data_IF_470479135070
#
_entry.id   IF_470479135070
#
_cell.length_a   1.000
_cell.length_b   1.000
_cell.length_c   1.000
_cell.angle_alpha   90.00
_cell.angle_beta   90.00
_cell.angle_gamma   90.00
#
_symmetry.space_group_name_H-M   'P 1'
#
loop_
_entity.id
_entity.type
_entity.pdbx_description
1 polymer ?
#
# COMPACT_ATOMS: atom_id res chain seq x y z
N UNK A 1 18.00 -1.15 -4.19
CA UNK A 1 17.95 -2.60 -4.73
C UNK A 1 16.23 -2.84 -5.03
N UNK A 2 15.55 -2.31 -6.48
CA UNK A 2 14.04 -2.69 -6.50
C UNK A 2 14.12 -3.95 -7.29
N UNK A 3 14.86 -4.76 -7.23
CA UNK A 3 14.26 -5.97 -8.19
C UNK A 3 13.81 -7.32 -7.30
N UNK A 4 12.28 -8.18 -7.83
CA UNK A 4 11.54 -8.58 -6.82
C UNK A 4 11.77 -10.07 -7.77
N UNK A 5 12.49 -11.53 -7.58
CA UNK A 5 12.45 -12.32 -8.34
C UNK A 5 11.06 -13.56 -8.00
N UNK A 6 10.34 -13.14 -7.11
CA UNK A 6 9.05 -14.09 -6.71
C UNK A 6 8.17 -13.22 -6.37
N UNK A 7 6.95 -13.79 -6.00
CA UNK A 7 5.45 -12.97 -5.86
C UNK A 7 5.76 -12.91 -4.64
N UNK A 8 4.98 -11.83 -3.90
CA UNK A 8 5.32 -11.29 -2.80
C UNK A 8 6.29 -11.26 -1.78
N UNK A 9 7.66 -10.75 -2.15
CA UNK A 9 8.87 -11.09 -1.95
C UNK A 9 8.61 -9.36 -1.50
N UNK A 10 8.85 -8.26 -2.43
CA UNK A 10 8.12 -6.95 -2.35
C UNK A 10 7.42 -6.49 -2.53
N UNK A 11 6.66 -4.98 -1.56
CA UNK A 11 5.51 -4.58 -2.08
C UNK A 11 5.90 -2.73 -2.60
N UNK A 12 5.19 -2.39 -3.11
CA UNK A 12 5.52 -0.83 -2.44
C UNK A 12 4.53 -0.06 -2.58
N UNK A 13 4.49 1.19 -1.92
CA UNK A 13 2.56 1.52 -1.62
C UNK A 13 3.26 3.34 -2.49
N UNK A 14 1.92 3.54 -2.58
CA UNK A 14 1.96 5.15 -3.28
C UNK A 14 0.40 5.38 -2.61
N UNK A 15 0.27 6.58 -2.64
CA UNK A 15 -1.08 7.49 -2.09
C UNK A 15 -1.19 8.95 -3.07
N UNK A 16 -2.41 8.37 -4.27
CA UNK A 16 -3.03 9.51 -4.96
C UNK A 16 -4.18 10.20 -4.60
N UNK A 17 -3.74 11.07 -4.24
CA UNK A 17 -4.86 12.87 -4.40
C UNK A 17 -5.60 12.99 -5.38
N UNK A 18 -7.14 12.71 -5.39
CA UNK A 18 -7.71 12.95 -6.27
C UNK A 18 -8.81 14.45 -5.88
N UNK A 19 -9.24 15.10 -6.91
CA UNK A 19 -9.75 16.29 -6.42
C UNK A 19 -11.34 15.99 -7.15
N UNK A 20 -12.17 16.00 -6.36
CA UNK A 20 -13.89 16.03 -6.68
C UNK A 20 -14.19 17.44 -6.99
N UNK A 21 -14.89 17.40 -8.41
CA UNK A 21 -15.07 18.18 -8.79
C UNK A 21 -16.57 18.85 -8.31
N UNK A 22 -16.84 19.80 -8.09
CA UNK A 22 -17.99 20.87 -7.31
C UNK A 22 -18.10 20.13 -6.06
N UNK A 23 -16.86 19.74 -4.50
CA UNK A 23 -17.02 19.77 -3.75
C UNK A 23 -15.82 20.21 -3.02
N UNK A 24 -15.45 20.67 -1.75
CA UNK A 24 -14.54 21.56 -1.32
C UNK A 24 -13.55 20.12 -0.84
N UNK A 25 -13.93 18.82 -0.85
CA UNK A 25 -13.52 17.93 -0.35
C UNK A 25 -12.01 17.01 -1.29
N UNK A 26 -11.54 15.97 -0.82
CA UNK A 26 -10.14 15.22 -1.84
C UNK A 26 -10.65 14.17 -1.07
N UNK A 27 -9.97 13.06 -2.12
CA UNK A 27 -9.91 11.81 -2.09
C UNK A 27 -8.49 11.23 -2.26
N UNK A 28 -8.56 10.47 -1.26
CA UNK A 28 -6.92 9.81 -1.35
C UNK A 28 -7.20 8.11 -1.34
N UNK A 29 -6.50 7.91 -2.82
CA UNK A 29 -6.34 6.68 -2.82
C UNK A 29 -4.84 5.87 -2.17
N UNK A 30 -4.99 4.73 -1.35
CA UNK A 30 -3.65 4.19 -1.25
C UNK A 30 -3.59 2.64 -1.67
N UNK A 31 -2.52 2.61 -2.39
CA UNK A 31 -2.25 1.38 -2.73
C UNK A 31 -1.29 0.77 -2.42
N UNK A 32 -1.04 -0.99 -2.50
CA UNK A 32 -0.21 -1.53 -2.32
C UNK A 32 -0.21 -1.99 -3.33
N UNK A 33 1.16 -1.83 -3.96
CA UNK A 33 1.56 -3.16 -5.60
C UNK A 33 2.77 -3.83 -5.40
N UNK A 34 2.67 -5.52 -5.39
CA UNK A 34 3.82 -6.28 -5.85
C UNK A 34 5.00 -5.83 -6.93
N UNK A 35 5.79 -6.22 -6.24
CA UNK A 35 7.47 -5.35 -7.90
C UNK A 35 7.76 -6.36 -8.77
N UNK A 36 6.69 -7.73 -8.30
CA UNK A 36 7.42 -8.86 -9.32
C UNK A 36 6.39 -8.77 -10.33
N UNK A 37 4.83 -8.45 -10.47
CA UNK A 37 4.11 -8.99 -11.67
C UNK A 37 3.42 -7.03 -11.48
N UNK A 38 3.53 -6.71 -10.96
CA UNK A 38 2.43 -4.83 -10.73
C UNK A 38 1.27 -5.36 -10.42
N UNK A 39 0.86 -6.44 -9.94
CA UNK A 39 -0.60 -6.47 -9.35
C UNK A 39 -0.86 -5.80 -8.31
N UNK A 40 -2.00 -5.42 -7.85
CA UNK A 40 -2.48 -4.68 -6.85
C UNK A 40 -3.25 -5.75 -5.78
N UNK A 41 -2.27 -5.64 -4.94
CA UNK A 41 -2.63 -6.92 -3.96
C UNK A 41 -3.45 -5.97 -2.50
N UNK A 42 -3.54 -4.95 -2.68
CA UNK A 42 -4.48 -4.36 -1.42
C UNK A 42 -4.73 -2.99 -1.49
N UNK A 43 -6.05 -1.99 -1.71
CA UNK A 43 -6.21 -0.92 -1.45
C UNK A 43 -7.30 0.01 -0.34
N UNK A 44 -7.44 1.05 -0.49
CA UNK A 44 -8.17 1.74 0.70
C UNK A 44 -8.23 3.16 0.38
N UNK A 45 -9.62 3.42 0.30
CA UNK A 45 -10.13 4.55 -0.19
C UNK A 45 -10.20 5.79 1.06
N UNK A 46 -9.73 6.87 1.25
CA UNK A 46 -10.40 7.70 2.31
C UNK A 46 -10.42 9.53 1.95
N UNK A 47 -11.18 10.24 2.87
CA UNK A 47 -11.37 11.63 2.65
C UNK A 47 -10.00 11.96 3.40
N UNK A 48 -9.13 11.18 4.04
CA UNK A 48 -8.10 12.12 4.90
C UNK A 48 -7.18 11.01 4.42
N UNK A 49 -5.83 11.94 4.63
CA UNK A 49 -4.37 11.40 3.94
C UNK A 49 -3.68 11.66 5.04
N UNK A 50 -3.85 10.85 5.74
CA UNK A 50 -2.98 9.99 7.49
C UNK A 50 -2.92 8.23 7.46
N UNK A 51 -2.85 7.41 8.36
CA UNK A 51 -1.99 6.72 8.56
C UNK A 51 -3.12 5.68 8.96
N UNK A 52 -3.74 6.06 9.38
CA UNK A 52 -5.22 4.99 9.38
C UNK A 52 -5.40 4.45 7.70
N UNK A 53 -5.18 5.38 6.44
CA UNK A 53 -5.56 4.87 4.87
C UNK A 53 -4.36 3.75 4.71
N UNK A 54 -2.79 4.26 5.40
CA UNK A 54 -2.37 3.28 4.67
C UNK A 54 -2.18 1.95 5.45
N UNK A 55 -3.05 2.06 7.00
CA UNK A 55 -2.72 0.62 7.79
C UNK A 55 -4.10 -0.20 7.28
N UNK A 56 -5.23 0.72 6.26
CA UNK A 56 -6.04 -0.01 6.02
C UNK A 56 -5.95 -0.66 4.75
N UNK A 57 -5.04 -0.19 4.41
CA UNK A 57 -4.08 -0.90 3.04
C UNK A 57 -3.79 -1.97 3.19
N UNK A 58 -2.69 -1.63 4.24
CA UNK A 58 -1.89 -3.23 4.49
C UNK A 58 -2.91 -4.30 5.20
N UNK A 59 -3.78 -3.72 5.85
CA UNK A 59 -4.56 -4.83 6.18
C UNK A 59 -5.34 -5.88 5.26
N UNK A 60 -5.58 -4.76 4.59
CA UNK A 60 -6.32 -5.73 3.27
C UNK A 60 -5.57 -6.37 2.12
N UNK A 61 -4.13 -5.70 1.92
CA UNK A 61 -2.99 -6.51 1.05
C UNK A 61 -2.66 -7.60 1.96
N UNK A 62 -2.74 -8.11 3.65
CA UNK A 62 -2.50 -9.09 4.25
C UNK A 62 -3.54 -9.78 4.31
N UNK A 63 -4.78 -9.78 4.24
CA UNK A 63 -5.67 -10.44 4.21
C UNK A 63 -5.78 -11.21 2.73
N UNK A 64 -5.42 -10.63 1.97
CA UNK A 64 -6.06 -10.69 0.33
C UNK A 64 -4.37 -12.10 0.30
N UNK A 65 -3.29 -12.30 1.07
CA UNK A 65 -2.39 -12.47 0.91
C UNK A 65 -1.89 -13.03 1.95
N UNK A 66 -2.67 -14.05 2.82
CA UNK A 66 -2.43 -14.35 3.95
C UNK A 66 -0.88 -14.88 4.34
N UNK A 67 -0.42 -15.71 3.26
CA UNK A 67 0.88 -16.31 3.33
C UNK A 67 1.95 -15.26 3.05
N UNK A 68 1.47 -13.94 2.54
CA UNK A 68 2.75 -13.22 1.94
C UNK A 68 3.63 -13.02 3.46
N UNK A 69 4.52 -12.66 3.26
CA UNK A 69 5.70 -12.03 3.86
C UNK A 69 6.79 -10.84 3.47
N UNK A 70 6.52 -10.04 2.78
CA UNK A 70 6.63 -9.23 1.42
C UNK A 70 7.45 -8.06 2.79
N UNK A 71 8.91 -8.25 1.73
CA UNK A 71 9.82 -6.42 2.27
C UNK A 71 8.78 -5.46 1.93
N UNK A 72 8.77 -4.39 2.48
CA UNK A 72 7.94 -3.15 2.24
C UNK A 72 8.21 -1.91 1.77
N UNK A 73 8.21 -1.08 1.39
CA UNK A 73 8.63 0.23 0.68
C UNK A 73 7.82 1.32 0.74
N UNK A 74 7.34 2.10 1.61
CA UNK A 74 7.00 3.55 1.30
C UNK A 74 7.62 4.56 0.92
N UNK A 75 7.52 5.16 -0.06
CA UNK A 75 7.78 6.48 -0.16
C UNK A 75 7.57 7.87 1.12
N UNK A 76 6.67 7.81 1.75
CA UNK A 76 6.80 8.40 3.05
C UNK A 76 6.98 8.03 4.28
N UNK A 77 7.40 6.37 4.26
CA UNK A 77 7.39 5.97 5.82
C UNK A 77 9.11 5.04 5.19
N UNK A 78 10.04 4.93 5.47
CA UNK A 78 11.07 4.32 4.65
C UNK A 78 10.92 2.56 5.18
N UNK A 79 11.96 2.06 4.80
CA UNK A 79 11.74 0.74 4.34
C UNK A 79 11.44 -0.15 5.76
N UNK A 80 10.10 -1.06 5.49
CA UNK A 80 9.23 -1.42 6.84
C UNK A 80 9.53 -2.60 6.41
N UNK A 81 9.95 -3.88 7.18
CA UNK A 81 10.11 -5.16 7.25
C UNK A 81 8.86 -6.16 7.68
N UNK A 82 7.82 -6.86 6.96
CA UNK A 82 6.86 -7.24 7.51
C UNK A 82 7.03 -8.34 8.62
N UNK A 83 8.38 -8.78 8.86
CA UNK A 83 8.65 -9.83 9.86
C UNK A 83 8.74 -9.01 11.51
N UNK A 84 7.54 -8.66 11.84
CA UNK A 84 7.12 -8.32 13.36
C UNK A 84 6.07 -7.53 13.12
N UNK A 85 5.01 -7.56 13.29
CA UNK A 85 3.82 -7.25 13.67
C UNK A 85 3.91 -6.12 14.54
N UNK A 86 3.62 -4.76 14.36
CA UNK A 86 4.02 -3.61 14.54
C UNK A 86 5.10 -3.06 15.48
#
# INVERSE_FOLDING_TARGET
DFEAFAPNEKWTTDVTEFKIPGEKGKLYLSAFMDLYDRSIVGWAVSEHNDNNLVFDTFRNAIAANPDAAPLFHSDRFGNLKSRGVL
#
